data_IF_818768200019
#
_entry.id   IF_818768200019
#
_cell.length_a   1.000
_cell.length_b   1.000
_cell.length_c   1.000
_cell.angle_alpha   90.00
_cell.angle_beta   90.00
_cell.angle_gamma   90.00
#
_symmetry.space_group_name_H-M   'P 1'
#
loop_
_entity.id
_entity.type
_entity.pdbx_description
1 polymer ?
#
# COMPACT_ATOMS: atom_id res chain seq x y z
N UNK A 1 5.55 -22.07 11.78
CA UNK A 1 5.79 -21.23 12.92
C UNK A 1 7.22 -21.84 13.93
N UNK A 2 8.31 -21.34 13.49
CA UNK A 2 9.39 -21.46 14.57
C UNK A 2 8.92 -20.78 16.09
N UNK A 3 9.51 -21.44 16.59
CA UNK A 3 9.07 -21.29 18.15
C UNK A 3 10.29 -19.71 18.47
N UNK A 4 10.11 -18.39 19.34
CA UNK A 4 10.87 -17.99 19.39
C UNK A 4 12.32 -18.91 20.57
N UNK A 5 13.56 -18.81 20.24
CA UNK A 5 14.00 -19.76 21.34
C UNK A 5 13.64 -19.27 22.78
N UNK A 6 13.90 -20.24 23.71
CA UNK A 6 13.31 -19.74 25.13
C UNK A 6 14.31 -18.34 25.74
N UNK A 7 15.67 -18.67 25.29
CA UNK A 7 16.67 -17.27 25.62
C UNK A 7 15.91 -16.02 25.18
N UNK A 8 15.33 -15.94 23.57
CA UNK A 8 14.74 -14.76 23.63
C UNK A 8 13.73 -14.68 24.08
N UNK A 9 12.52 -15.28 24.39
CA UNK A 9 11.77 -15.05 25.08
C UNK A 9 11.92 -14.73 26.22
N UNK A 10 12.62 -14.93 26.96
CA UNK A 10 13.30 -14.78 28.25
C UNK A 10 13.64 -13.17 28.46
N UNK A 11 14.31 -12.78 27.18
CA UNK A 11 14.69 -11.30 26.84
C UNK A 11 13.89 -10.71 26.50
N UNK A 12 12.64 -10.92 25.89
CA UNK A 12 11.52 -10.06 25.45
C UNK A 12 10.32 -9.91 25.92
N UNK A 13 9.87 -10.91 26.50
CA UNK A 13 8.75 -10.89 27.03
C UNK A 13 8.91 -11.92 28.17
N UNK A 14 9.09 -12.11 29.41
CA UNK A 14 9.59 -12.52 30.75
C UNK A 14 8.22 -12.81 31.44
N UNK A 15 6.94 -12.06 30.84
CA UNK A 15 5.50 -12.07 31.63
C UNK A 15 5.23 -13.49 31.01
N UNK A 16 5.58 -14.17 29.74
CA UNK A 16 5.43 -15.31 29.89
C UNK A 16 5.80 -16.80 29.94
N UNK A 17 6.97 -16.61 31.06
CA UNK A 17 7.33 -17.43 32.20
C UNK A 17 6.56 -17.71 33.22
N UNK A 18 6.46 -18.77 33.34
CA UNK A 18 5.65 -19.45 34.94
C UNK A 18 6.68 -19.41 35.60
N UNK A 19 6.12 -18.61 36.91
CA UNK A 19 6.74 -18.57 37.95
C UNK A 19 8.10 -19.87 38.73
N UNK A 20 8.71 -20.05 38.75
CA UNK A 20 9.62 -21.29 39.57
C UNK A 20 10.13 -20.88 40.67
N UNK A 21 9.26 -19.75 41.60
CA UNK A 21 9.66 -19.38 42.75
C UNK A 21 8.58 -19.13 43.62
N UNK A 22 8.17 -20.40 44.34
CA UNK A 22 7.05 -20.38 45.65
C UNK A 22 6.28 -18.86 46.26
N UNK A 23 7.49 -18.09 46.06
CA UNK A 23 7.52 -16.86 47.19
C UNK A 23 6.80 -15.68 45.80
N UNK A 24 7.49 -15.88 44.46
CA UNK A 24 6.61 -14.91 43.59
C UNK A 24 5.21 -15.26 43.39
N UNK A 25 4.98 -16.94 43.29
CA UNK A 25 3.60 -17.29 43.45
C UNK A 25 2.54 -16.88 44.45
N UNK A 26 3.27 -16.34 45.55
CA UNK A 26 2.67 -16.25 46.83
C UNK A 26 2.58 -14.42 46.71
N UNK A 27 3.03 -13.94 46.05
CA UNK A 27 3.18 -12.07 45.74
C UNK A 27 2.31 -12.29 44.85
N UNK A 28 1.79 -12.73 43.91
CA UNK A 28 1.00 -12.84 42.54
C UNK A 28 0.12 -13.02 43.07
N UNK A 29 -0.24 -13.66 44.06
CA UNK A 29 -1.71 -14.44 44.63
C UNK A 29 -2.54 -13.12 45.57
N UNK A 30 -1.67 -12.51 45.91
CA UNK A 30 -2.29 -11.53 47.21
C UNK A 30 -2.55 -10.43 45.94
N UNK A 31 -1.72 -10.00 44.71
CA UNK A 31 -1.73 -8.93 43.66
C UNK A 31 -3.43 -9.88 43.40
N UNK A 32 -3.62 -10.82 42.69
CA UNK A 32 -4.85 -11.37 42.01
C UNK A 32 -5.89 -11.24 42.99
N UNK A 33 -5.74 -11.65 43.66
CA UNK A 33 -6.91 -11.23 44.89
C UNK A 33 -7.32 -9.78 45.52
N UNK A 34 -6.43 -9.02 45.31
CA UNK A 34 -6.58 -7.62 45.75
C UNK A 34 -7.58 -6.98 44.29
N UNK A 35 -6.76 -7.35 43.61
CA UNK A 35 -7.39 -7.23 42.12
C UNK A 35 -9.20 -7.77 41.74
N UNK A 36 -9.34 -8.59 42.11
CA UNK A 36 -10.57 -8.77 42.96
C UNK A 36 -11.46 -8.49 43.27
N UNK A 37 -10.79 -8.18 44.96
CA UNK A 37 -11.68 -7.24 45.75
C UNK A 37 -11.99 -5.87 45.21
N UNK A 38 -10.87 -5.30 44.68
CA UNK A 38 -11.04 -4.23 44.32
C UNK A 38 -12.26 -4.08 43.15
N UNK A 39 -12.75 -5.11 41.76
CA UNK A 39 -13.59 -5.29 41.13
C UNK A 39 -15.02 -5.54 42.19
N UNK A 40 -15.09 -6.18 43.04
CA UNK A 40 -15.90 -6.56 44.10
C UNK A 40 -16.52 -4.97 44.73
N UNK A 41 -15.87 -4.47 45.07
CA UNK A 41 -15.70 -3.33 46.06
C UNK A 41 -16.20 -1.99 44.65
N UNK A 42 -16.32 -2.28 43.75
CA UNK A 42 -16.56 -1.75 42.33
C UNK A 42 -17.98 -1.68 42.00
N UNK A 43 -18.41 -3.22 41.96
CA UNK A 43 -19.97 -3.71 41.81
C UNK A 43 -20.90 -3.47 42.75
N UNK A 44 -20.30 -3.18 44.54
CA UNK A 44 -21.20 -2.88 45.58
C UNK A 44 -22.26 -1.99 45.06
N UNK A 45 -22.14 -0.98 44.84
CA UNK A 45 -22.62 0.44 44.63
C UNK A 45 -24.39 0.06 43.62
N UNK A 46 -24.10 -0.59 42.44
CA UNK A 46 -24.75 -0.83 41.54
C UNK A 46 -25.74 -2.30 42.03
N UNK A 47 -25.52 -3.08 42.97
CA UNK A 47 -25.88 -4.47 43.32
C UNK A 47 -26.62 -3.73 44.32
N UNK A 48 -26.08 -2.69 45.19
CA UNK A 48 -26.75 -2.17 46.37
C UNK A 48 -28.07 -1.71 45.88
N UNK A 49 -28.07 -0.32 44.90
CA UNK A 49 -29.09 0.03 44.21
C UNK A 49 -29.82 -0.78 42.99
N UNK A 50 -29.79 -2.17 43.18
CA UNK A 50 -30.87 -3.14 42.49
C UNK A 50 -31.19 -4.41 43.14
N UNK A 51 -30.38 -4.29 44.47
CA UNK A 51 -30.32 -5.72 44.84
C UNK A 51 -31.74 -6.89 44.94
N UNK A 52 -33.27 -6.11 44.69
CA UNK A 52 -34.12 -6.96 44.49
C UNK A 52 -33.84 -8.24 42.97
N UNK A 53 -33.35 -7.60 41.90
CA UNK A 53 -32.66 -8.37 40.70
C UNK A 53 -31.47 -9.28 41.38
N UNK A 54 -31.01 -9.18 42.14
CA UNK A 54 -29.86 -9.74 42.45
C UNK A 54 -29.80 -10.66 43.94
N UNK A 55 -30.50 -10.29 44.85
CA UNK A 55 -30.65 -11.37 45.48
C UNK A 55 -31.14 -12.49 46.19
N UNK A 56 -31.80 -13.20 44.79
CA UNK A 56 -31.94 -14.52 44.78
C UNK A 56 -30.59 -14.87 44.41
N UNK A 57 -30.03 -14.54 43.50
CA UNK A 57 -28.04 -15.02 43.01
C UNK A 57 -27.20 -14.73 44.50
N UNK A 58 -27.58 -13.75 45.32
CA UNK A 58 -26.19 -13.53 46.32
C UNK A 58 -26.78 -14.38 47.55
N UNK A 59 -27.97 -14.90 47.73
CA UNK A 59 -28.43 -15.28 48.97
C UNK A 59 -28.77 -14.35 50.16
N UNK A 60 -29.17 -15.15 51.10
CA UNK A 60 -29.89 -14.10 52.23
C UNK A 60 -28.60 -13.42 53.38
N UNK A 61 -27.22 -14.16 53.26
CA UNK A 61 -26.12 -13.81 54.08
C UNK A 61 -25.56 -12.63 53.40
N UNK A 62 -25.22 -13.00 51.95
CA UNK A 62 -24.72 -11.35 51.47
C UNK A 62 -25.83 -10.57 51.10
N UNK A 63 -26.94 -10.25 50.90
CA UNK A 63 -28.30 -9.41 50.60
C UNK A 63 -28.67 -8.86 52.01
N UNK A 64 -28.26 -9.43 53.36
CA UNK A 64 -28.18 -8.35 54.76
C UNK A 64 -26.82 -8.27 54.49
N UNK A 65 -26.03 -8.40 54.28
CA UNK A 65 -24.65 -8.00 54.85
C UNK A 65 -24.46 -6.53 54.03
N UNK A 66 -25.38 -7.03 52.92
CA UNK A 66 -24.80 -5.49 51.55
C UNK A 66 -25.99 -4.27 52.01
N UNK A 67 -27.16 -4.69 52.82
CA UNK A 67 -28.24 -3.67 53.22
C UNK A 67 -27.52 -3.11 54.93
N UNK A 68 -26.99 -3.52 55.32
CA UNK A 68 -26.42 -3.15 56.34
C UNK A 68 -25.09 -2.12 55.99
N UNK A 69 -24.33 -2.46 55.07
CA UNK A 69 -23.36 -1.90 54.15
C UNK A 69 -24.12 -0.33 53.98
N UNK A 70 -25.08 -0.91 53.32
CA UNK A 70 -25.94 0.48 52.81
C UNK A 70 -26.33 1.54 53.99
N UNK A 71 -26.96 0.85 55.13
CA UNK A 71 -27.08 1.74 56.05
C UNK A 71 -26.19 2.72 56.26
N UNK A 72 -24.76 2.15 57.18
CA UNK A 72 -23.61 2.26 57.23
C UNK A 72 -23.13 3.44 56.30
N UNK A 73 -23.49 3.22 55.17
CA UNK A 73 -23.03 4.15 54.50
C UNK A 73 -23.57 5.13 54.01
N UNK A 74 -24.93 5.59 54.17
CA UNK A 74 -26.00 6.81 54.76
C UNK A 74 -25.54 7.49 55.58
N UNK A 75 -25.60 6.65 57.04
CA UNK A 75 -25.16 7.00 58.51
C UNK A 75 -23.77 7.76 58.07
N UNK A 76 -23.07 7.16 57.58
CA UNK A 76 -21.18 8.44 57.72
C UNK A 76 -21.50 9.55 56.60
N UNK A 77 -22.84 9.28 55.98
CA UNK A 77 -22.89 10.59 54.30
C UNK A 77 -23.40 11.61 55.35
N UNK A 78 -24.52 11.57 56.40
CA UNK A 78 -24.88 12.09 57.25
C UNK A 78 -24.31 12.82 58.04
N UNK A 79 -23.27 12.05 58.98
CA UNK A 79 -21.97 12.35 60.04
C UNK A 79 -21.22 13.24 58.88
N UNK A 80 -20.63 13.13 57.98
CA UNK A 80 -20.08 13.90 56.92
C UNK A 80 -20.76 15.30 56.74
N UNK A 81 -21.98 15.70 56.34
CA UNK A 81 -23.10 16.81 56.22
C UNK A 81 -23.13 17.66 57.68
N UNK A 82 -22.92 16.88 58.90
CA UNK A 82 -23.22 17.63 60.08
C UNK A 82 -21.48 17.87 61.06
N UNK A 83 -21.53 19.39 61.42
CA UNK A 83 -19.86 19.53 61.90
C UNK A 83 -20.18 19.19 63.46
N UNK A 84 -19.72 18.37 64.07
CA UNK A 84 -19.06 18.25 65.49
C UNK A 84 -19.26 16.77 66.11
N UNK A 85 -19.30 15.97 65.47
CA UNK A 85 -18.84 14.31 65.67
C UNK A 85 -18.14 13.31 65.44
N UNK A 86 -17.04 13.60 65.61
CA UNK A 86 -15.49 13.03 65.25
C UNK A 86 -15.33 12.06 65.87
N UNK A 87 -16.01 11.19 67.18
CA UNK A 87 -15.72 10.08 67.79
C UNK A 87 -17.02 8.81 67.04
N UNK A 88 -18.15 9.66 67.02
CA UNK A 88 -19.11 8.57 66.16
C UNK A 88 -18.88 8.70 64.43
N UNK A 89 -18.55 9.66 63.83
CA UNK A 89 -17.28 9.21 62.72
C UNK A 89 -16.82 8.40 62.86
N UNK A 90 -15.81 8.25 63.71
CA UNK A 90 -14.77 7.25 63.63
C UNK A 90 -15.40 6.14 63.60
N UNK A 91 -16.55 5.56 64.55
CA UNK A 91 -17.21 4.39 65.05
C UNK A 91 -17.63 4.49 63.96
N UNK A 92 -18.68 4.58 62.92
CA UNK A 92 -19.26 4.66 61.75
C UNK A 92 -17.96 4.41 60.59
N UNK A 93 -17.28 5.07 60.65
CA UNK A 93 -16.37 4.23 59.77
C UNK A 93 -15.35 3.09 60.25
N UNK A 94 -14.90 2.64 61.42
CA UNK A 94 -14.76 1.54 61.14
C UNK A 94 -15.80 0.46 61.16
N UNK A 95 -16.99 0.68 61.33
CA UNK A 95 -17.80 -0.23 61.27
C UNK A 95 -17.89 -0.79 59.60
N UNK A 96 -18.39 0.57 59.19
CA UNK A 96 -18.01 0.69 57.13
C UNK A 96 -16.82 -0.07 56.95
N UNK A 97 -15.76 -0.24 57.41
CA UNK A 97 -14.72 -0.91 56.82
C UNK A 97 -14.66 -2.09 57.40
N UNK A 98 -15.65 -2.77 58.40
CA UNK A 98 -15.58 -4.19 58.78
C UNK A 98 -16.56 -4.75 57.86
N UNK A 99 -17.93 -3.92 57.27
CA UNK A 99 -19.22 -4.28 57.27
C UNK A 99 -18.21 -4.72 55.45
N UNK A 100 -17.27 -3.76 54.75
CA UNK A 100 -16.99 -3.98 53.55
C UNK A 100 -16.09 -5.09 54.28
N UNK A 101 -15.20 -5.87 54.70
CA UNK A 101 -14.38 -6.84 55.07
C UNK A 101 -14.91 -8.01 54.88
N UNK A 102 -16.38 -8.29 55.52
CA UNK A 102 -16.93 -9.40 55.67
C UNK A 102 -17.82 -9.55 54.47
N UNK A 103 -18.06 -8.63 53.18
CA UNK A 103 -18.91 -8.60 52.35
C UNK A 103 -17.87 -9.50 51.07
N UNK A 104 -16.34 -8.58 51.52
CA UNK A 104 -15.55 -9.52 50.52
C UNK A 104 -15.13 -10.83 50.85
N UNK A 105 -15.03 -10.99 52.23
CA UNK A 105 -15.13 -12.53 52.35
C UNK A 105 -16.10 -13.71 51.45
N UNK A 106 -17.19 -12.84 51.70
CA UNK A 106 -18.29 -13.72 51.55
C UNK A 106 -18.52 -13.99 50.01
N UNK A 107 -17.92 -12.77 49.24
CA UNK A 107 -17.92 -13.02 48.05
C UNK A 107 -16.47 -14.13 47.39
N UNK A 108 -15.34 -14.05 48.31
CA UNK A 108 -14.24 -14.92 48.14
C UNK A 108 -14.56 -16.36 48.48
N UNK A 109 -15.28 -16.12 49.52
CA UNK A 109 -15.57 -17.95 49.84
C UNK A 109 -16.30 -18.65 48.38
N UNK A 110 -17.08 -17.66 47.75
CA UNK A 110 -17.87 -18.30 46.86
C UNK A 110 -17.21 -17.18 44.91
N UNK A 111 -16.04 -18.20 44.56
CA UNK A 111 -15.75 -17.36 43.34
C UNK A 111 -16.24 -17.41 42.27
N UNK A 112 -17.39 -18.38 41.89
CA UNK A 112 -18.27 -17.99 40.89
C UNK A 112 -19.64 -17.47 40.85
N UNK A 113 -20.17 -16.88 41.93
CA UNK A 113 -20.89 -15.72 42.59
C UNK A 113 -19.90 -14.40 41.79
N UNK A 114 -19.32 -14.09 42.09
CA UNK A 114 -18.20 -12.82 41.61
C UNK A 114 -18.01 -12.78 39.91
N UNK A 115 -17.64 -14.19 39.54
CA UNK A 115 -17.60 -14.56 38.36
C UNK A 115 -19.02 -14.09 37.75
N UNK A 116 -20.60 -15.03 38.09
CA UNK A 116 -21.66 -14.46 37.36
C UNK A 116 -22.06 -12.83 37.48
N UNK A 117 -21.78 -12.62 38.82
CA UNK A 117 -22.56 -11.02 38.80
C UNK A 117 -21.63 -9.89 38.05
N UNK A 118 -20.44 -10.25 38.00
CA UNK A 118 -19.46 -9.28 36.69
C UNK A 118 -20.01 -9.07 35.36
N UNK A 119 -20.46 -10.42 34.98
CA UNK A 119 -21.03 -9.97 33.64
C UNK A 119 -22.39 -9.62 33.80
N UNK A 120 -23.12 -9.92 34.64
CA UNK A 120 -24.69 -9.65 34.53
C UNK A 120 -24.87 -8.32 35.00
N UNK A 121 -24.01 -7.48 35.79
CA UNK A 121 -24.03 -5.99 36.65
C UNK A 121 -23.33 -5.14 35.04
N UNK A 122 -24.19 -4.76 34.61
CA UNK A 122 -23.74 -3.42 33.80
C UNK A 122 -22.86 -2.35 34.33
N UNK A 123 -22.11 -2.36 34.48
CA UNK A 123 -21.21 -0.81 35.05
C UNK A 123 -21.05 -0.27 34.25
N UNK A 124 -21.24 1.29 34.13
CA UNK A 124 -20.69 2.15 33.37
C UNK A 124 -19.31 2.59 34.04
N UNK A 125 -18.30 3.16 32.99
CA UNK A 125 -16.87 3.34 33.86
C UNK A 125 -17.07 4.48 34.65
N UNK A 126 -16.20 4.07 35.43
CA UNK A 126 -16.24 4.97 36.77
C UNK A 126 -14.48 4.73 37.26
N UNK A 127 -14.72 6.18 38.05
CA UNK A 127 -13.07 6.41 38.26
C UNK A 127 -12.48 4.95 39.15
N UNK A 128 -13.01 3.67 39.52
CA UNK A 128 -12.38 2.90 40.28
C UNK A 128 -11.73 1.84 38.73
N UNK A 129 -12.18 2.14 37.78
CA UNK A 129 -11.81 1.03 36.68
C UNK A 129 -10.20 1.51 36.04
N UNK A 130 -9.96 3.27 36.04
CA UNK A 130 -8.80 3.17 36.27
C UNK A 130 -7.94 2.75 36.90
N UNK A 131 -7.64 3.05 38.43
CA UNK A 131 -7.48 2.33 39.73
C UNK A 131 -7.14 1.17 39.24
N UNK A 132 -8.01 -0.21 39.12
CA UNK A 132 -8.13 -1.38 38.42
C UNK A 132 -7.26 -1.73 37.30
N UNK A 133 -7.26 -1.05 36.01
CA UNK A 133 -6.32 -1.12 35.06
C UNK A 133 -4.89 -1.22 35.80
N UNK A 134 -4.68 0.34 36.41
CA UNK A 134 -3.23 0.77 36.75
C UNK A 134 -2.55 -0.61 37.67
N UNK A 135 -3.59 -0.84 38.35
CA UNK A 135 -3.35 -2.18 39.42
C UNK A 135 -3.06 -3.08 38.78
N UNK A 136 -3.81 -3.92 37.58
CA UNK A 136 -3.27 -4.83 36.74
C UNK A 136 -1.76 -4.72 35.94
N UNK A 137 -1.63 -3.44 35.42
CA UNK A 137 -0.57 -3.09 35.07
C UNK A 137 0.86 -3.05 36.11
N UNK A 138 0.54 -2.39 37.30
CA UNK A 138 1.33 -3.17 37.87
C UNK A 138 1.67 -4.50 38.87
N UNK A 139 0.38 -5.40 38.61
CA UNK A 139 0.72 -6.68 38.75
C UNK A 139 1.75 -6.90 37.52
N UNK A 140 1.59 -6.87 36.44
CA UNK A 140 2.20 -7.56 35.60
C UNK A 140 3.65 -7.22 35.47
N UNK A 141 4.20 -5.53 35.47
CA UNK A 141 4.72 -5.13 35.94
C UNK A 141 6.05 -5.72 37.21
N UNK A 142 5.27 -5.89 38.37
CA UNK A 142 5.44 -6.46 38.98
C UNK A 142 5.88 -8.12 39.05
N UNK A 143 5.25 -8.93 37.94
CA UNK A 143 5.55 -10.14 37.30
C UNK A 143 7.15 -10.71 36.93
N UNK A 144 7.24 -9.53 35.74
CA UNK A 144 8.43 -9.18 34.88
C UNK A 144 9.51 -8.92 35.90
N UNK A 145 9.11 -7.82 36.74
CA UNK A 145 10.54 -7.57 37.80
C UNK A 145 10.73 -8.57 38.81
N UNK A 146 9.95 -9.40 38.99
CA UNK A 146 10.29 -11.16 39.46
C UNK A 146 10.68 -12.25 39.14
N UNK A 147 10.49 -11.47 37.42
CA UNK A 147 11.26 -13.02 37.16
C UNK A 147 12.53 -12.34 35.87
N UNK A 148 12.95 -11.13 35.80
CA UNK A 148 13.91 -11.06 35.58
C UNK A 148 14.88 -10.67 36.43
N UNK A 149 16.26 -11.12 36.22
CA UNK A 149 17.48 -10.79 37.35
C UNK A 149 18.11 -9.62 36.66
N UNK A 150 18.74 -8.63 37.61
CA UNK A 150 19.43 -7.18 37.21
C UNK A 150 19.96 -7.01 35.62
N UNK A 151 20.90 -8.83 36.11
CA UNK A 151 21.51 -9.05 34.43
C UNK A 151 21.28 -9.09 33.47
N UNK A 152 20.01 -9.75 33.14
CA UNK A 152 18.93 -10.76 32.26
C UNK A 152 18.13 -8.84 31.79
N UNK A 153 18.06 -8.05 32.70
CA UNK A 153 17.56 -7.02 32.30
C UNK A 153 19.04 -5.64 31.62
N UNK A 154 20.48 -6.19 31.82
CA UNK A 154 20.92 -5.04 30.99
C UNK A 154 21.64 -5.87 29.64
N UNK A 155 21.29 -7.56 29.77
CA UNK A 155 21.41 -8.37 28.32
C UNK A 155 20.31 -8.30 27.51
N UNK A 156 18.89 -7.36 28.11
CA UNK A 156 17.44 -7.07 27.15
C UNK A 156 18.19 -5.07 26.80
N UNK A 157 18.30 -4.85 27.41
CA UNK A 157 19.20 -3.09 27.09
C UNK A 157 20.11 -3.49 25.66
N UNK A 158 20.89 -4.08 26.12
CA UNK A 158 22.14 -4.77 25.39
C UNK A 158 21.35 -5.09 23.70
N UNK A 159 20.59 -6.08 23.80
CA UNK A 159 20.13 -6.67 22.56
C UNK A 159 19.21 -5.78 21.80
N UNK A 160 18.17 -4.69 22.46
CA UNK A 160 17.77 -3.53 21.67
C UNK A 160 18.28 -3.43 21.59
N UNK A 161 19.42 -2.55 21.97
CA UNK A 161 20.44 -1.25 21.29
C UNK A 161 20.76 -1.83 20.01
N UNK A 162 21.75 -3.40 20.02
CA UNK A 162 21.95 -3.61 18.76
C UNK A 162 21.00 -4.28 17.89
N UNK A 163 19.86 -4.27 18.15
CA UNK A 163 18.58 -4.50 16.98
C UNK A 163 18.76 -3.40 16.51
N UNK A 164 18.60 -2.01 17.34
CA UNK A 164 18.40 -0.86 16.66
C UNK A 164 19.31 -0.04 15.41
N UNK A 165 20.47 -0.44 15.97
CA UNK A 165 21.48 -0.26 15.53
C UNK A 165 21.63 -0.69 14.06
N UNK A 166 21.47 -2.19 14.13
CA UNK A 166 21.02 -2.76 12.77
C UNK A 166 19.85 -2.52 11.77
N UNK A 167 18.75 -2.38 12.72
CA UNK A 167 17.46 -1.97 12.01
C UNK A 167 18.10 -0.17 11.38
N UNK A 168 18.71 0.86 11.98
CA UNK A 168 19.53 1.66 11.22
C UNK A 168 20.46 1.97 10.07
N UNK A 169 21.41 0.87 10.29
CA UNK A 169 21.88 0.42 9.11
C UNK A 169 21.27 0.22 8.12
N UNK A 170 20.46 -1.01 8.46
CA UNK A 170 19.49 -1.65 6.82
C UNK A 170 18.89 -0.35 6.42
N UNK A 171 18.36 0.51 7.34
CA UNK A 171 17.53 1.75 6.69
C UNK A 171 18.74 3.05 5.77
N UNK A 172 19.38 2.67 5.61
CA UNK A 172 20.63 3.41 5.39
C UNK A 172 20.68 2.55 4.11
N UNK A 173 20.94 1.19 4.11
CA UNK A 173 21.66 0.16 2.80
C UNK A 173 20.30 0.35 1.94
N UNK A 174 19.09 0.43 2.62
CA UNK A 174 18.01 0.25 1.45
C UNK A 174 17.50 1.67 1.04
N UNK A 175 18.39 2.42 1.52
CA UNK A 175 18.03 4.27 1.09
C UNK A 175 18.84 4.14 0.15
N UNK A 176 20.26 3.91 0.16
CA UNK A 176 21.50 4.01 -0.73
C UNK A 176 20.93 2.79 -2.12
N UNK A 177 20.28 1.85 -1.82
CA UNK A 177 19.83 1.10 -2.79
C UNK A 177 18.80 1.48 -3.58
N UNK A 178 17.93 2.29 -3.32
CA UNK A 178 16.89 3.19 -3.42
C UNK A 178 17.34 4.18 -4.64
N UNK A 179 18.51 4.96 -4.32
CA UNK A 179 18.38 6.15 -4.83
C UNK A 179 19.32 5.56 -6.39
N UNK A 180 20.34 4.38 -5.92
CA UNK A 180 21.19 3.55 -7.16
C UNK A 180 20.32 3.30 -8.23
N UNK A 181 19.35 2.50 -7.62
CA UNK A 181 18.24 2.00 -8.49
C UNK A 181 17.43 2.82 -9.68
N UNK A 182 17.00 4.01 -9.13
CA UNK A 182 16.32 5.13 -9.68
C UNK A 182 17.24 5.96 -10.43
N UNK A 183 19.05 6.25 -10.19
CA UNK A 183 19.48 6.74 -11.19
C UNK A 183 19.68 5.43 -12.32
N UNK A 184 19.83 4.35 -11.94
CA UNK A 184 20.30 3.42 -13.37
C UNK A 184 18.65 3.35 -14.07
N UNK A 185 17.61 3.63 -13.58
CA UNK A 185 16.01 4.10 -14.22
C UNK A 185 15.92 4.99 -15.06
N UNK A 186 16.70 6.03 -14.39
CA UNK A 186 16.84 7.20 -15.20
C UNK A 186 17.92 7.39 -16.31
N UNK A 187 18.91 6.72 -16.11
CA UNK A 187 19.96 6.37 -17.16
C UNK A 187 19.59 5.70 -18.44
N UNK A 188 18.36 4.24 -18.18
CA UNK A 188 18.26 3.90 -19.20
C UNK A 188 17.10 4.82 -19.94
N UNK A 189 15.57 4.82 -19.33
CA UNK A 189 15.21 5.90 -19.75
C UNK A 189 15.86 7.16 -20.74
N UNK A 190 16.61 7.72 -20.56
CA UNK A 190 17.53 9.07 -21.09
C UNK A 190 17.86 8.33 -22.03
N UNK A 191 18.51 7.02 -22.50
CA UNK A 191 19.20 6.21 -23.60
C UNK A 191 17.59 5.51 -24.26
N UNK A 192 16.71 5.18 -23.76
CA UNK A 192 15.62 4.84 -24.45
C UNK A 192 15.02 6.43 -25.16
N UNK A 193 14.87 7.37 -24.53
CA UNK A 193 14.31 8.75 -25.70
C UNK A 193 15.42 8.73 -26.68
N UNK A 194 16.98 8.85 -26.80
CA UNK A 194 17.53 9.32 -27.38
C UNK A 194 17.28 8.21 -28.68
N UNK A 195 17.56 7.22 -28.55
CA UNK A 195 16.90 6.12 -29.62
C UNK A 195 16.13 6.27 -30.13
N UNK A 196 14.19 6.62 -29.49
CA UNK A 196 13.21 6.93 -30.13
C UNK A 196 13.48 8.19 -30.87
N UNK A 197 14.08 9.06 -30.52
CA UNK A 197 14.05 10.61 -31.09
C UNK A 197 15.03 9.81 -32.03
N UNK A 198 16.03 9.32 -32.65
CA UNK A 198 16.79 8.58 -33.69
C UNK A 198 15.93 8.20 -34.94
N UNK A 199 14.76 6.95 -34.13
CA UNK A 199 13.85 6.26 -35.02
C UNK A 199 12.94 7.43 -35.62
N UNK A 200 12.59 8.23 -35.32
CA UNK A 200 11.58 9.65 -35.77
C UNK A 200 12.37 9.92 -36.79
N UNK A 201 13.45 10.80 -36.34
CA UNK A 201 14.65 11.40 -37.26
C UNK A 201 14.83 10.45 -38.22
N UNK A 202 15.27 9.45 -38.58
CA UNK A 202 15.09 8.29 -39.59
C UNK A 202 13.82 8.18 -40.37
N UNK A 203 12.79 7.78 -39.53
CA UNK A 203 11.22 7.30 -40.09
C UNK A 203 10.58 8.90 -40.80
N UNK A 204 11.18 9.89 -40.60
CA UNK A 204 10.74 11.32 -40.89
C UNK A 204 11.64 11.44 -43.08
N UNK A 205 12.90 10.97 -42.64
CA UNK A 205 14.10 10.85 -43.13
C UNK A 205 13.43 10.18 -44.58
N UNK A 206 13.48 9.32 -43.59
CA UNK A 206 12.38 8.00 -44.76
C UNK A 206 11.77 8.15 -45.70
N UNK A 207 10.40 9.14 -45.25
CA UNK A 207 9.37 9.61 -45.82
C UNK A 207 9.59 10.78 -46.81
N UNK A 208 10.71 11.64 -46.36
CA UNK A 208 10.86 12.73 -47.29
C UNK A 208 11.59 11.87 -48.64
N UNK A 209 12.54 11.10 -48.50
CA UNK A 209 13.65 10.55 -49.73
C UNK A 209 12.23 9.55 -50.84
N UNK A 210 11.43 8.90 -49.84
CA UNK A 210 10.49 8.06 -50.63
C UNK A 210 9.70 9.32 -51.62
N UNK A 211 9.13 10.47 -51.07
CA UNK A 211 8.14 11.52 -51.66
C UNK A 211 9.16 12.22 -52.61
N UNK A 212 10.29 12.30 -52.50
CA UNK A 212 11.76 13.07 -53.40
C UNK A 212 11.73 11.99 -54.39
N UNK A 213 11.86 10.88 -54.37
CA UNK A 213 11.99 9.64 -55.60
C UNK A 213 10.86 9.55 -56.36
N UNK A 214 9.65 9.72 -55.55
CA UNK A 214 8.59 9.82 -56.32
C UNK A 214 8.00 11.10 -57.30
N UNK A 215 8.62 12.44 -56.84
CA UNK A 215 8.28 13.25 -57.22
C UNK A 215 9.32 13.26 -58.85
N UNK A 216 10.55 13.18 -58.52
CA UNK A 216 11.60 12.64 -59.91
C UNK A 216 11.37 11.91 -60.68
N UNK A 217 10.89 10.47 -60.23
CA UNK A 217 10.47 9.72 -61.20
C UNK A 217 8.90 9.97 -62.08
N UNK A 218 8.56 10.78 -61.44
CA UNK A 218 6.95 11.23 -62.01
C UNK A 218 7.57 12.73 -63.35
N UNK A 219 8.88 13.25 -62.79
CA UNK A 219 9.39 14.43 -63.33
C UNK A 219 9.97 13.88 -64.52
N UNK A 220 10.81 12.14 -64.42
CA UNK A 220 11.48 11.84 -65.62
C UNK A 220 10.41 11.15 -66.60
N UNK A 221 9.69 10.77 -66.27
CA UNK A 221 8.25 9.84 -66.62
C UNK A 221 7.47 11.29 -67.71
N UNK A 222 7.46 12.67 -67.13
CA UNK A 222 6.63 13.68 -67.75
C UNK A 222 7.65 14.09 -69.11
N UNK A 223 9.05 14.76 -68.54
CA UNK A 223 9.89 14.72 -69.69
C UNK A 223 10.14 13.41 -70.66
N UNK A 224 10.37 12.20 -70.36
CA UNK A 224 10.25 11.32 -71.17
C UNK A 224 9.06 11.39 -72.29
N UNK A 225 7.78 11.25 -71.91
CA UNK A 225 6.44 11.85 -73.02
C UNK A 225 6.71 13.11 -73.25
N UNK A 226 7.28 13.65 -73.25
CA UNK A 226 7.34 15.12 -73.98
C UNK A 226 8.78 14.64 -75.47
N UNK A 227 9.77 14.65 -74.83
CA UNK A 227 10.61 13.43 -75.67
C UNK A 227 10.13 13.08 -76.86
N UNK A 228 9.47 11.78 -76.31
CA UNK A 228 8.75 10.86 -77.23
C UNK A 228 8.08 11.95 -78.20
N UNK A 229 6.83 12.81 -77.89
CA UNK A 229 5.53 13.60 -78.40
C UNK A 229 6.76 14.17 -79.30
N UNK A 230 7.95 14.78 -79.67
CA UNK A 230 8.48 16.02 -79.92
C UNK A 230 9.42 15.15 -81.34
N UNK A 231 10.12 13.98 -80.31
CA UNK A 231 10.67 12.85 -81.81
C UNK A 231 9.46 12.37 -82.58
N UNK A 232 8.17 12.30 -82.48
CA UNK A 232 7.47 11.22 -82.92
C UNK A 232 7.01 12.46 -83.88
N UNK A 233 6.92 13.85 -83.90
CA UNK A 233 6.75 14.66 -84.55
C UNK A 233 7.79 15.08 -85.81
N UNK A 234 9.08 15.15 -85.29
CA UNK A 234 10.46 15.79 -85.94
C UNK A 234 9.91 13.66 -87.56
N UNK A 235 9.90 12.86 -86.67
CA UNK A 235 10.12 11.37 -87.40
C UNK A 235 8.93 11.85 -88.30
N UNK A 236 7.64 12.16 -88.46
CA UNK A 236 6.51 12.31 -89.42
C UNK A 236 7.14 13.28 -90.15
N UNK A 237 7.35 14.38 -89.71
CA UNK A 237 8.04 15.69 -91.16
C UNK A 237 9.17 15.03 -91.60
N UNK A 238 9.93 14.00 -91.29
CA UNK A 238 10.95 13.59 -92.24
C UNK A 238 10.36 12.73 -92.85
N UNK A 239 9.62 11.63 -92.71
CA UNK A 239 8.65 10.63 -93.48
C UNK A 239 7.50 11.59 -94.36
N UNK A 240 7.27 12.64 -94.10
CA UNK A 240 6.58 13.33 -95.11
C UNK A 240 6.94 14.02 -96.26
N UNK A 241 8.26 14.61 -95.57
CA UNK A 241 9.36 15.41 -96.77
C UNK A 241 9.53 13.94 -97.49
N UNK A 242 10.53 12.82 -97.08
CA UNK A 242 10.69 12.05 -98.08
C UNK A 242 10.07 11.70 -99.35
N UNK A 243 8.53 11.37 -98.62
CA UNK A 243 7.84 11.09 -99.26
C UNK A 243 7.33 11.66 -100.69
N UNK A 244 7.80 13.24 -100.44
CA UNK A 244 7.54 13.93 -101.55
C UNK A 244 8.70 14.18 -102.25
N UNK A 245 9.81 13.92 -101.96
CA UNK A 245 10.97 13.96 -102.88
C UNK A 245 10.70 12.57 -103.78
N UNK A 246 10.37 11.34 -103.13
CA UNK A 246 10.21 10.05 -103.93
C UNK A 246 8.67 10.73 -105.22
N UNK A 247 7.97 11.25 -105.06
CA UNK A 247 7.02 11.97 -105.76
C UNK A 247 7.46 13.11 -106.51
N UNK A 248 8.39 13.42 -106.59
CA UNK A 248 9.16 14.43 -107.23
C UNK A 248 10.10 13.85 -108.21
N UNK A 249 10.90 12.90 -107.76
CA UNK A 249 11.73 11.95 -108.18
C UNK A 249 11.01 11.53 -109.68
N UNK A 250 9.80 10.99 -109.10
CA UNK A 250 8.75 10.07 -109.70
C UNK A 250 8.41 10.34 -110.95
N UNK A 251 8.14 12.11 -110.54
CA UNK A 251 7.67 12.91 -111.78
C UNK A 251 8.65 12.92 -112.55
N UNK A 252 9.87 13.33 -112.45
CA UNK A 252 10.83 14.35 -112.97
C UNK A 252 11.46 12.57 -113.84
N UNK A 253 11.56 11.36 -113.42
CA UNK A 253 11.72 10.25 -113.89
C UNK A 253 11.04 9.52 -114.93
N UNK A 254 9.64 10.10 -114.94
CA UNK A 254 8.89 10.22 -116.18
C UNK A 254 8.69 10.54 -116.91
N UNK A 255 8.73 11.91 -116.37
CA UNK A 255 9.34 13.23 -118.06
C UNK A 255 10.35 12.84 -118.65
N UNK A 256 11.36 12.21 -118.17
CA UNK A 256 12.71 12.31 -118.89
C UNK A 256 12.46 10.86 -119.68
N UNK A 257 11.64 9.65 -119.61
CA UNK A 257 11.29 8.56 -120.07
C UNK A 257 10.59 9.11 -121.15
N UNK A 258 9.36 10.19 -121.01
CA UNK A 258 8.82 10.69 -122.03
C UNK A 258 9.88 11.48 -123.35
N UNK A 259 10.58 12.30 -122.30
CA UNK A 259 11.65 13.08 -123.69
C UNK A 259 12.20 12.08 -124.49
N UNK A 260 12.84 10.96 -123.43
CA UNK A 260 13.96 10.09 -124.42
C UNK A 260 13.10 9.31 -125.46
N UNK A 261 11.53 8.95 -124.70
CA UNK A 261 10.94 8.31 -125.76
C UNK A 261 10.69 9.09 -127.19
N UNK A 262 10.35 10.52 -127.12
CA UNK A 262 10.14 11.26 -127.68
C UNK A 262 11.35 11.63 -128.92
N UNK A 263 12.85 11.75 -128.25
CA UNK A 263 14.18 11.70 -128.77
C UNK A 263 14.07 10.14 -129.68
N UNK A 264 14.09 8.97 -128.95
CA UNK A 264 14.09 8.22 -129.83
C UNK A 264 12.79 8.04 -130.92
N UNK A 265 11.71 8.83 -131.18
CA UNK A 265 10.87 8.95 -132.22
C UNK A 265 11.26 9.89 -132.98
N UNK A 266 12.09 10.86 -132.68
CA UNK A 266 12.98 11.80 -134.06
C UNK A 266 14.05 11.09 -134.46
N UNK A 267 14.95 10.39 -133.73
CA UNK A 267 16.22 9.67 -133.84
C UNK A 267 15.87 8.34 -135.20
N UNK A 268 14.48 7.71 -134.89
CA UNK A 268 13.55 7.04 -135.81
C UNK A 268 13.38 7.63 -137.44
N UNK A 269 13.04 8.69 -136.98
CA UNK A 269 12.47 9.72 -138.40
C UNK A 269 14.26 9.94 -139.14
N UNK A 270 15.35 10.43 -138.28
CA UNK A 270 16.22 10.92 -139.12
C UNK A 270 16.78 9.47 -139.13
N UNK A 271 16.93 8.13 -138.65
CA UNK A 271 18.14 7.57 -139.87
C UNK A 271 16.88 6.74 -141.20
N UNK A 272 15.80 6.97 -141.40
CA UNK A 272 14.81 6.74 -141.74
C UNK A 272 14.72 7.88 -143.44
N UNK A 273 15.01 8.56 -143.76
CA UNK A 273 15.42 9.02 -145.56
C UNK A 273 17.10 9.91 -145.30
#
# INVERSE_FOLDING_TARGET
RAGIPLGVMKVLDPRQLKPDITETERILTVLDETIVKLEITRLIPRVIGSLERYARMLGPEITSSLLEHQKLSVEIQQLLASPGDEESRRAVEQHLKCSLRNILRLFLANPLLYHGLKYKVRVRESPADVFIRAFMEFRDFTLERLLTSPDEEKEKIHFMRDISLQVEKNVETISALQEELAAVIQTRDEELNRKDKMIEDLKTSMEDLAKDCKAEIQHIMEEGENQQKEDEKASKHRCARLKQEVQLLGARFNALVLEHRASELVLRKVKGR
#
